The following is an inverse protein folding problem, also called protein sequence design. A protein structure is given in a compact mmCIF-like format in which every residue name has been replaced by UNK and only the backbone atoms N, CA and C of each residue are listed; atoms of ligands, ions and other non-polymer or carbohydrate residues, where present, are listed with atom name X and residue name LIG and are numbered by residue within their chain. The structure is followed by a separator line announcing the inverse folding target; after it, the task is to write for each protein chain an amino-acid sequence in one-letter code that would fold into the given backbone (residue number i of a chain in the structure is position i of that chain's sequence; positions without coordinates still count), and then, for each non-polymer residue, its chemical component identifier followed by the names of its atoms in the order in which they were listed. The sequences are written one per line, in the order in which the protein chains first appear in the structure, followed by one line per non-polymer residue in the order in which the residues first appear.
data_IF_231746565714
#
_entry.id   IF_231746565714
#
_cell.length_a   1.000
_cell.length_b   1.000
_cell.length_c   1.000
_cell.angle_alpha   90.00
_cell.angle_beta   90.00
_cell.angle_gamma   90.00
#
_symmetry.space_group_name_H-M   'P 1'
#
loop_
_entity.id
_entity.type
_entity.pdbx_description
1 polymer ?
#
# COMPACT_ATOMS: atom_id res chain seq x y z
N UNK A 1 0.56 -5.84 -4.24
CA UNK A 1 -0.11 -5.27 -3.07
C UNK A 1 -2.10 -4.59 -3.19
N UNK A 2 -2.27 -4.47 -4.00
CA UNK A 2 -3.78 -3.80 -4.34
C UNK A 2 -5.00 -4.63 -4.17
N UNK A 3 -4.97 -5.65 -4.93
CA UNK A 3 -5.80 -7.17 -4.98
C UNK A 3 -5.52 -7.58 -3.80
N UNK A 4 -4.12 -7.76 -2.95
CA UNK A 4 -4.23 -8.09 -1.40
C UNK A 4 -4.48 -7.58 -0.20
N UNK A 5 -4.77 -6.22 -0.35
CA UNK A 5 -5.40 -4.83 0.58
C UNK A 5 -6.83 -5.00 0.53
N UNK A 6 -6.88 -4.95 -0.88
CA UNK A 6 -8.66 -5.01 -0.92
C UNK A 6 -8.86 -6.66 0.11
N UNK A 7 -8.47 -7.94 -0.74
CA UNK A 7 -9.31 -8.73 0.04
C UNK A 7 -9.11 -8.82 0.97
N UNK A 8 -7.60 -8.41 1.98
CA UNK A 8 -8.21 -8.27 3.83
C UNK A 8 -8.58 -7.15 4.45
N UNK A 9 -9.02 -5.70 3.67
CA UNK A 9 -9.68 -4.81 3.76
C UNK A 9 -11.04 -5.47 3.89
N UNK A 10 -11.76 -6.13 3.00
CA UNK A 10 -13.37 -6.21 2.88
C UNK A 10 -13.02 -7.75 4.58
N UNK A 11 -12.01 -8.38 4.32
CA UNK A 11 -11.81 -9.58 5.61
C UNK A 11 -12.22 -9.12 6.75
N UNK A 12 -11.30 -7.95 7.04
CA UNK A 12 -11.31 -6.62 8.61
C UNK A 12 -12.85 -6.49 8.65
N UNK A 13 -13.71 -5.91 7.70
CA UNK A 13 -14.96 -5.78 7.90
C UNK A 13 -16.10 -7.02 7.76
N UNK A 14 -15.61 -8.21 7.38
CA UNK A 14 -16.59 -9.45 7.51
C UNK A 14 -17.65 -9.83 8.88
N UNK A 15 -18.43 -10.52 8.55
CA UNK A 15 -18.81 -10.51 9.80
C UNK A 15 -18.88 -12.27 10.35
N UNK A 16 -18.23 -13.01 9.23
CA UNK A 16 -17.73 -13.80 10.10
C UNK A 16 -16.05 -13.56 10.66
N UNK A 17 -15.78 -14.56 12.35
CA UNK A 17 -15.15 -14.39 13.27
C UNK A 17 -13.76 -14.67 12.31
N UNK A 18 -13.99 -15.64 12.13
CA UNK A 18 -12.61 -16.69 11.65
C UNK A 18 -11.89 -15.28 10.00
N UNK A 19 -12.69 -15.28 9.96
CA UNK A 19 -11.92 -14.03 8.70
C UNK A 19 -11.86 -12.98 8.76
N UNK A 20 -12.52 -12.43 9.56
CA UNK A 20 -11.63 -11.51 10.48
C UNK A 20 -10.46 -11.45 11.35
N UNK A 21 -10.56 -12.41 12.03
CA UNK A 21 -9.59 -12.58 12.99
C UNK A 21 -8.36 -13.23 12.24
N UNK A 22 -8.26 -13.68 11.00
CA UNK A 22 -6.90 -14.39 10.06
C UNK A 22 -6.75 -12.72 9.26
N UNK A 23 -7.74 -12.03 8.77
CA UNK A 23 -7.44 -10.45 8.26
C UNK A 23 -6.48 -9.77 9.38
N UNK A 24 -7.13 -9.88 10.02
CA UNK A 24 -6.71 -8.61 11.24
C UNK A 24 -5.39 -8.96 11.81
N UNK A 25 -5.05 -10.09 12.41
CA UNK A 25 -3.89 -11.04 12.63
C UNK A 25 -2.79 -10.26 11.62
N UNK A 26 -3.21 -11.17 10.07
CA UNK A 26 -2.15 -10.48 9.19
C UNK A 26 -1.99 -8.92 9.31
N UNK A 27 -2.62 -8.05 9.56
CA UNK A 27 -2.26 -6.74 9.44
C UNK A 27 -1.82 -5.95 10.69
N UNK A 28 -2.47 -6.46 11.82
CA UNK A 28 -1.59 -6.26 13.14
C UNK A 28 -0.10 -6.47 12.91
N UNK A 29 0.48 -8.09 12.51
CA UNK A 29 1.14 -8.71 12.68
C UNK A 29 2.22 -7.76 11.31
N UNK A 30 2.14 -7.53 10.22
CA UNK A 30 2.91 -7.06 9.53
C UNK A 30 2.89 -5.89 9.41
N UNK A 31 2.07 -5.03 9.79
CA UNK A 31 2.46 -3.64 10.47
C UNK A 31 3.12 -3.40 11.40
N UNK A 32 3.06 -4.34 12.61
CA UNK A 32 4.04 -4.24 13.50
C UNK A 32 5.72 -4.62 13.10
N UNK A 33 5.99 -5.31 12.14
CA UNK A 33 6.89 -5.69 11.96
C UNK A 33 7.41 -4.67 10.68
N UNK A 34 9.18 -3.90 10.94
CA UNK A 34 9.67 -2.97 9.87
C UNK A 34 9.86 -3.98 8.47
N UNK A 35 9.73 -3.10 7.50
CA UNK A 35 9.72 -3.47 6.00
C UNK A 35 10.90 -4.07 5.93
N UNK A 36 12.25 -3.64 6.40
CA UNK A 36 13.45 -3.78 6.08
C UNK A 36 13.47 -5.52 7.38
N UNK A 37 13.06 -5.74 7.94
CA UNK A 37 13.01 -7.05 8.60
C UNK A 37 12.50 -7.95 7.87
N UNK A 38 10.99 -7.98 7.45
CA UNK A 38 10.27 -8.49 6.55
C UNK A 38 10.85 -8.72 5.17
N UNK A 39 11.70 -7.84 4.52
CA UNK A 39 12.80 -7.88 3.76
C UNK A 39 14.21 -9.11 3.62
N UNK A 40 14.30 -8.92 4.78
CA UNK A 40 15.43 -9.82 5.18
C UNK A 40 14.95 -10.88 6.04
N UNK A 41 13.86 -11.12 6.27
CA UNK A 41 13.41 -12.79 6.45
C UNK A 41 13.13 -13.22 5.15
N UNK A 42 12.20 -13.01 4.18
CA UNK A 42 11.77 -13.10 3.07
C UNK A 42 13.08 -14.00 2.33
N UNK A 43 14.23 -12.89 1.68
CA UNK A 43 15.24 -13.09 1.18
C UNK A 43 16.35 -14.29 1.45
N UNK A 44 16.63 -14.22 3.01
CA UNK A 44 17.75 -15.01 3.46
C UNK A 44 16.98 -16.28 4.28
N UNK A 45 15.78 -16.02 4.69
CA UNK A 45 14.79 -17.12 5.49
C UNK A 45 14.60 -18.10 4.09
N UNK A 46 13.39 -17.91 3.44
CA UNK A 46 13.18 -18.46 2.20
C UNK A 46 13.74 -18.73 1.23
N UNK A 47 14.48 -18.11 0.91
CA UNK A 47 15.25 -18.51 -0.23
C UNK A 47 16.22 -19.24 -0.06
N UNK A 48 16.40 -20.27 1.41
CA UNK A 48 16.60 -21.14 2.05
C UNK A 48 16.30 -22.48 1.37
N UNK A 49 14.53 -22.37 1.55
CA UNK A 49 13.94 -23.51 0.76
C UNK A 49 13.40 -23.37 -0.20
N UNK A 50 13.39 -22.50 -0.68
CA UNK A 50 12.81 -21.91 -2.06
C UNK A 50 13.38 -21.60 -3.91
N UNK A 51 14.42 -20.96 -3.21
CA UNK A 51 15.38 -20.46 -4.23
C UNK A 51 15.05 -19.42 -5.14
N UNK A 52 14.40 -18.74 -3.90
CA UNK A 52 13.71 -17.46 -5.12
C UNK A 52 14.86 -16.32 -5.09
N UNK A 53 14.66 -15.88 -6.52
CA UNK A 53 15.76 -14.57 -6.62
C UNK A 53 15.18 -13.29 -5.60
N UNK A 54 16.49 -12.51 -5.71
CA UNK A 54 16.48 -11.39 -4.87
C UNK A 54 15.02 -9.94 -5.51
N UNK A 55 14.81 -10.31 -6.36
CA UNK A 55 13.77 -9.42 -7.16
C UNK A 55 12.33 -9.78 -6.85
N UNK A 56 12.53 -11.38 -7.11
CA UNK A 56 11.06 -12.35 -6.44
C UNK A 56 10.94 -11.77 -5.03
N UNK A 57 11.93 -12.07 -4.19
CA UNK A 57 11.71 -12.01 -2.28
C UNK A 57 11.68 -10.88 -2.27
N UNK A 58 12.00 -9.09 -2.84
CA UNK A 58 11.86 -7.89 -2.37
C UNK A 58 10.11 -7.62 -3.50
N UNK A 59 9.78 -8.22 -4.50
CA UNK A 59 8.16 -8.19 -4.87
C UNK A 59 7.43 -9.17 -3.87
N UNK A 60 7.75 -10.18 -3.27
CA UNK A 60 6.89 -10.42 -2.33
C UNK A 60 6.77 -10.25 -0.96
N UNK A 61 7.90 -9.48 -0.53
CA UNK A 61 8.02 -9.06 1.04
C UNK A 61 7.25 -6.95 0.79
N UNK A 62 7.34 -6.45 -0.23
CA UNK A 62 6.68 -5.14 -0.15
C UNK A 62 5.23 -5.68 -0.51
N UNK A 63 4.79 -6.73 -1.57
CA UNK A 63 3.82 -6.83 -1.84
C UNK A 63 2.88 -7.02 -0.14
N UNK A 64 3.54 -7.94 0.38
CA UNK A 64 2.88 -8.24 1.85
C UNK A 64 2.55 -7.40 2.60
N UNK A 65 3.93 -6.73 2.62
CA UNK A 65 3.75 -5.16 3.87
C UNK A 65 2.71 -4.53 3.00
N UNK A 66 3.13 -3.61 2.17
CA UNK A 66 1.88 -3.16 1.33
C UNK A 66 0.50 -3.64 1.19
N UNK A 67 0.09 -5.00 1.00
CA UNK A 67 -0.95 -5.42 1.36
C UNK A 67 -1.52 -5.17 2.40
N UNK A 68 -1.08 -5.27 3.72
CA UNK A 68 -1.47 -5.01 4.99
C UNK A 68 -1.82 -3.41 5.41
N UNK A 69 -1.37 -2.28 5.11
CA UNK A 69 -1.47 -1.08 4.54
C UNK A 69 -2.24 -0.67 3.76
N UNK A 70 -2.59 -1.04 2.66
CA UNK A 70 -4.01 -0.97 1.53
C UNK A 70 -5.00 -1.50 1.92
N UNK A 71 -4.96 -2.79 3.17
CA UNK A 71 -6.00 -3.51 3.26
C UNK A 71 -6.65 -2.26 4.90
N UNK A 72 -5.82 -1.37 5.87
CA UNK A 72 -6.51 -0.56 6.39
C UNK A 72 -7.14 0.58 5.65
N UNK A 73 -6.42 1.06 4.76
CA UNK A 73 -6.98 2.19 3.86
C UNK A 73 -8.61 2.11 3.14
N UNK A 74 -8.40 0.31 2.84
CA UNK A 74 -9.60 -0.29 2.08
C UNK A 74 -10.84 -0.16 3.00
N UNK A 75 -10.12 -0.58 4.49
CA UNK A 75 -11.27 -0.99 5.58
C UNK A 75 -11.83 0.48 6.08
N UNK A 76 -10.66 1.66 6.20
CA UNK A 76 -10.85 2.37 6.68
C UNK A 76 -11.99 3.68 6.01
N UNK A 77 -11.69 3.69 4.56
CA UNK A 77 -12.55 4.26 3.79
C UNK A 77 -14.03 3.50 3.63
N UNK A 78 -14.10 2.59 3.83
CA UNK A 78 -15.59 1.31 3.59
C UNK A 78 -16.42 1.83 4.71
N UNK A 79 -15.73 2.00 6.06
CA UNK A 79 -16.55 2.51 6.91
C UNK A 79 -16.49 3.82 7.40
N UNK A 80 -15.96 4.80 6.66
CA UNK A 80 -15.97 6.23 6.59
C UNK A 80 -17.51 6.76 6.21
N UNK A 81 -17.70 5.80 5.33
CA UNK A 81 -19.22 5.82 4.63
C UNK A 81 -20.54 5.72 5.68
N UNK A 82 -21.37 6.89 5.83
CA UNK A 82 -22.45 6.68 7.15
C UNK A 82 -23.73 5.30 7.09
N UNK A 83 -23.83 5.19 7.91
CA UNK A 83 -24.44 3.71 8.16
C UNK A 83 -25.85 4.59 8.09
N UNK A 84 -26.52 5.20 7.72
CA UNK A 84 -27.40 6.02 7.31
C UNK A 84 -27.45 5.44 5.82
N UNK A 85 -27.11 5.63 4.81
CA UNK A 85 -27.13 5.14 3.41
C UNK A 85 -26.90 3.57 3.43
N UNK A 86 -26.92 2.74 4.12
CA UNK A 86 -26.65 1.05 4.12
C UNK A 86 -28.04 0.88 4.59
N UNK A 87 -28.67 1.89 5.77
CA UNK A 87 -30.21 1.58 6.15
C UNK A 87 -31.13 2.10 5.23
N UNK A 88 -30.52 3.52 4.61
CA UNK A 88 -31.93 3.65 3.33
C UNK A 88 -31.81 2.68 1.93
N UNK A 89 -30.68 1.97 1.84
CA UNK A 89 -30.63 0.92 1.03
C UNK A 89 -31.29 -0.16 1.03
N UNK A 90 -31.38 -0.86 2.42
CA UNK A 90 -32.03 -1.69 2.92
C UNK A 90 -33.88 -1.96 3.04
N UNK A 91 -33.86 0.12 3.31
CA UNK A 91 -35.40 -0.02 3.35
C UNK A 91 -35.86 0.09 2.29
N UNK A 92 -35.25 0.20 0.78
CA UNK A 92 -35.63 0.07 -0.05
C UNK A 92 -35.44 -1.44 -1.25
N UNK A 93 -35.68 -2.55 0.01
CA UNK A 93 -34.93 -3.90 -0.59
C UNK A 93 -34.43 -4.11 -0.59
N UNK A 94 -32.83 -3.67 -0.94
CA UNK A 94 -31.49 -4.18 -0.83
C UNK A 94 -31.39 -5.05 -0.34
N UNK A 95 -30.42 -6.15 -0.92
CA UNK A 95 -30.10 -7.05 0.55
C UNK A 95 -28.68 -6.52 0.61
N UNK A 96 -27.85 -7.02 1.50
CA UNK A 96 -26.34 -6.50 1.66
C UNK A 96 -25.53 -6.96 0.69
N UNK A 97 -24.92 -7.84 0.21
CA UNK A 97 -24.70 -7.54 -1.33
C UNK A 97 -24.59 -6.47 -2.00
N UNK A 98 -26.13 -6.85 -2.63
CA UNK A 98 -26.56 -5.40 -3.38
C UNK A 98 -26.21 -3.81 -2.67
N UNK A 99 -26.55 -3.21 -0.93
CA UNK A 99 -26.23 -2.52 -0.52
C UNK A 99 -24.50 -2.27 -0.90
N UNK A 100 -23.43 -3.11 -0.45
CA UNK A 100 -22.48 -3.00 -0.80
C UNK A 100 -22.06 -2.78 -1.72
N UNK A 101 -22.63 -3.52 -2.76
CA UNK A 101 -22.01 -3.11 -4.35
C UNK A 101 -22.42 -1.83 -5.28
N UNK A 102 -23.53 -1.15 -4.29
CA UNK A 102 -24.41 -0.07 -5.35
C UNK A 102 -24.12 0.76 -4.58
N UNK A 103 -24.08 0.72 -2.99
CA UNK A 103 -24.43 1.95 -2.78
C UNK A 103 -22.91 2.30 -1.88
N UNK A 104 -22.62 1.76 -1.09
CA UNK A 104 -21.21 1.91 -0.40
C UNK A 104 -20.28 2.23 -1.34
N UNK A 105 -19.99 1.24 -1.60
CA UNK A 105 -18.54 1.17 -2.37
C UNK A 105 -18.13 2.01 -4.15
N UNK A 106 -19.32 2.47 -4.33
CA UNK A 106 -18.99 3.64 -5.14
C UNK A 106 -18.49 5.38 -4.33
N UNK A 107 -19.25 4.86 -3.20
CA UNK A 107 -18.75 5.87 -2.02
C UNK A 107 -17.80 5.93 -1.51
N UNK A 108 -17.60 4.63 -0.97
CA UNK A 108 -16.05 4.26 -0.73
C UNK A 108 -14.95 4.64 -1.23
N UNK A 109 -15.16 4.16 -2.83
CA UNK A 109 -13.81 4.31 -4.02
C UNK A 109 -13.35 6.04 -3.88
N UNK A 110 -13.95 7.06 -3.90
CA UNK A 110 -14.04 8.19 -3.30
C UNK A 110 -12.79 8.20 -2.28
N UNK A 111 -13.15 7.91 -1.25
CA UNK A 111 -12.20 8.01 0.23
C UNK A 111 -11.21 7.30 0.24
N UNK A 112 -10.87 6.53 -0.62
CA UNK A 112 -9.99 5.86 -0.94
C UNK A 112 -9.08 5.56 -1.83
N UNK A 113 -9.39 6.59 -2.64
CA UNK A 113 -8.68 6.86 -4.04
C UNK A 113 -7.64 7.45 -3.60
N UNK A 114 -7.91 9.10 -2.89
CA UNK A 114 -6.40 9.39 -1.92
C UNK A 114 -5.45 9.05 -1.31
N UNK A 115 -5.84 8.27 -0.05
CA UNK A 115 -4.98 7.56 0.88
C UNK A 115 -4.32 6.27 0.12
N UNK A 116 -4.67 5.65 -0.89
CA UNK A 116 -4.23 4.60 -1.59
C UNK A 116 -3.14 5.36 -2.63
N UNK A 117 -3.10 6.54 -2.90
CA UNK A 117 -2.35 7.26 -3.95
C UNK A 117 -1.04 7.57 -3.09
N UNK A 118 -1.04 8.31 -1.97
CA UNK A 118 -0.40 8.24 -0.88
C UNK A 118 0.72 6.90 -0.44
N UNK A 119 -0.43 5.90 -0.17
CA UNK A 119 0.37 4.81 0.31
C UNK A 119 1.29 4.26 -0.90
N UNK A 120 1.60 4.73 -2.48
CA UNK A 120 1.82 4.40 -3.49
C UNK A 120 3.05 5.15 -3.85
N UNK A 121 2.84 6.23 -3.27
CA UNK A 121 4.23 7.44 -3.28
C UNK A 121 5.31 6.60 -1.89
N UNK A 122 4.62 5.85 -1.05
CA UNK A 122 5.22 5.39 0.59
C UNK A 122 6.32 4.10 -0.34
N UNK A 123 5.30 3.24 -1.31
CA UNK A 123 6.18 2.19 -1.13
C UNK A 123 6.77 2.13 -2.65
N UNK A 124 6.93 3.62 -3.23
CA UNK A 124 8.36 3.80 -4.27
C UNK A 124 9.33 4.08 -3.62
N UNK A 125 9.16 5.01 -2.47
CA UNK A 125 10.38 5.34 -1.71
C UNK A 125 11.06 4.49 -0.95
N UNK A 126 10.23 3.34 -0.55
CA UNK A 126 10.77 1.80 0.39
C UNK A 126 11.54 1.13 -0.50
N UNK A 127 10.96 1.42 -1.75
CA UNK A 127 11.85 0.41 -3.06
C UNK A 127 13.10 0.49 -2.80
N UNK A 128 13.52 1.62 -2.34
CA UNK A 128 14.94 1.93 -2.19
C UNK A 128 15.65 0.75 -1.34
N UNK A 129 15.01 0.41 -0.20
CA UNK A 129 15.53 -0.40 0.62
C UNK A 129 15.84 -1.77 0.25
N UNK A 130 15.25 -2.37 -1.05
CA UNK A 130 15.81 -3.71 -1.74
C UNK A 130 17.34 -3.63 -1.79
N UNK A 131 18.31 -2.52 -2.17
CA UNK A 131 19.21 -2.32 -2.48
C UNK A 131 20.23 -3.06 -1.90
N UNK A 132 19.58 -2.92 -0.47
CA UNK A 132 20.84 -4.01 0.56
C UNK A 132 20.73 -5.19 0.34
N UNK A 133 19.53 -5.55 -0.17
CA UNK A 133 19.40 -6.92 -1.18
C UNK A 133 20.56 -7.45 -2.54
N UNK A 134 21.25 -5.82 -2.93
CA UNK A 134 22.04 -6.36 -4.20
C UNK A 134 20.83 -6.15 -5.27
N UNK A 135 19.80 -6.18 -4.83
CA UNK A 135 18.78 -5.64 -6.09
C UNK A 135 18.92 -4.48 -7.26
N UNK A 136 19.02 -4.83 -8.54
CA UNK A 136 19.45 -3.76 -9.43
C UNK A 136 18.64 -2.46 -8.99
N UNK A 137 18.81 -1.66 -8.52
CA UNK A 137 17.57 -0.14 -8.10
C UNK A 137 18.59 0.74 -8.50
N UNK A 138 18.02 2.12 -8.39
CA UNK A 138 18.75 3.40 -8.45
C UNK A 138 19.94 3.41 -7.31
N UNK A 139 19.55 3.34 -6.42
CA UNK A 139 20.04 3.22 -5.01
C UNK A 139 20.93 2.29 -4.37
N UNK A 140 20.94 0.87 -5.04
CA UNK A 140 22.25 -0.08 -5.11
C UNK A 140 23.39 0.47 -6.24
N UNK A 141 22.38 1.05 -7.59
CA UNK A 141 23.76 1.64 -8.20
C UNK A 141 25.09 2.78 -7.44
N UNK A 142 23.78 3.69 -7.11
CA UNK A 142 24.49 4.48 -6.42
C UNK A 142 25.68 4.16 -5.33
N UNK A 143 25.28 3.50 -4.51
CA UNK A 143 26.26 2.46 -3.57
C UNK A 143 27.61 1.98 -3.90
N UNK A 144 27.24 1.47 -5.42
CA UNK A 144 28.45 0.68 -5.71
C UNK A 144 29.13 2.00 -6.61
N UNK A 145 28.57 2.85 -6.68
CA UNK A 145 29.39 4.10 -7.70
C UNK A 145 30.10 4.76 -6.14
N UNK A 146 29.71 5.03 -5.34
CA UNK A 146 30.64 5.89 -4.18
C UNK A 146 31.62 5.07 -3.44
N UNK A 147 31.28 3.26 -3.45
CA UNK A 147 32.17 2.34 -2.91
C UNK A 147 33.60 2.34 -4.07
N UNK A 148 33.29 3.17 -5.39
CA UNK A 148 34.98 3.24 -6.23
C UNK A 148 35.68 4.68 -7.00
N UNK A 149 34.23 5.43 -6.30
CA UNK A 149 34.51 7.26 -6.09
C UNK A 149 34.95 7.71 -4.70
N UNK A 150 33.94 7.71 -4.24
CA UNK A 150 33.90 7.85 -2.44
C UNK A 150 33.23 9.30 -2.62
N UNK A 151 32.69 9.82 -3.23
CA UNK A 151 31.49 10.37 -3.43
C UNK A 151 30.49 10.68 -2.97
N UNK A 152 30.20 10.45 -1.09
CA UNK A 152 29.29 10.52 -0.89
C UNK A 152 28.10 11.73 -1.06
N UNK A 153 28.69 12.82 -0.66
CA UNK A 153 27.55 14.05 -1.01
C UNK A 153 26.96 14.40 -1.73
N UNK A 154 27.75 14.05 -2.93
CA UNK A 154 27.33 14.41 -4.77
C UNK A 154 26.47 13.29 -5.13
N UNK A 155 26.80 12.17 -5.20
CA UNK A 155 25.96 10.77 -5.37
C UNK A 155 24.77 10.71 -4.31
N UNK A 156 24.69 10.99 -3.17
CA UNK A 156 23.32 10.84 -2.53
C UNK A 156 22.44 12.11 -2.59
N UNK A 157 22.99 13.55 -2.53
CA UNK A 157 22.01 14.15 -3.11
C UNK A 157 21.00 14.45 -4.22
N UNK A 158 22.45 13.93 -5.35
CA UNK A 158 21.77 14.09 -6.48
C UNK A 158 20.57 12.66 -6.71
N UNK A 159 20.70 11.30 -5.92
CA UNK A 159 19.48 10.83 -5.50
C UNK A 159 18.64 10.91 -4.68
N UNK A 160 18.89 11.86 -3.85
CA UNK A 160 17.62 12.65 -3.13
C UNK A 160 16.64 13.95 -3.79
N UNK A 161 17.69 14.59 -4.63
CA UNK A 161 16.82 14.67 -5.70
C UNK A 161 15.70 14.46 -6.61
N UNK A 162 16.46 13.22 -7.22
CA UNK A 162 15.88 12.76 -8.38
C UNK A 162 14.55 11.89 -7.23
N UNK A 163 14.52 11.01 -6.25
CA UNK A 163 13.70 11.04 -5.28
C UNK A 163 12.11 11.89 -4.77
N UNK A 164 13.31 13.49 -4.52
CA UNK A 164 12.39 14.42 -4.72
C UNK A 164 11.19 14.88 -5.63
N UNK A 165 12.00 14.93 -6.87
CA UNK A 165 11.52 15.07 -7.94
C UNK A 165 9.97 13.98 -8.36
N UNK A 166 10.52 12.64 -8.17
CA UNK A 166 9.40 12.12 -8.32
C UNK A 166 8.39 12.09 -7.44
N UNK A 167 8.68 11.92 -6.16
CA UNK A 167 7.47 12.40 -5.16
C UNK A 167 6.83 12.95 -4.87
N UNK A 168 7.22 14.91 -5.91
CA UNK A 168 6.57 15.84 -6.00
C UNK A 168 5.28 15.65 -6.42
N UNK A 169 5.82 15.15 -8.26
CA UNK A 169 5.40 14.91 -9.27
C UNK A 169 4.24 13.77 -8.69
N UNK A 170 4.23 13.12 -7.83
CA UNK A 170 3.01 11.93 -7.58
C UNK A 170 1.94 12.67 -6.60
N UNK A 171 2.52 13.62 -5.98
CA UNK A 171 1.58 13.76 -4.72
C UNK A 171 1.17 15.28 -5.64
N UNK A 172 1.69 15.42 -6.37
CA UNK A 172 0.36 16.77 -7.21
C UNK A 172 -0.44 16.08 -8.06
N UNK A 173 -0.05 14.72 -8.77
CA UNK A 173 -1.38 13.60 -9.14
C UNK A 173 -2.37 13.41 -8.83
N UNK A 174 -1.86 13.04 -7.27
CA UNK A 174 -2.64 12.66 -6.23
C UNK A 174 -3.43 13.72 -5.54
N UNK A 175 -3.34 14.94 -5.60
CA UNK A 175 -3.30 15.90 -4.66
C UNK A 175 -4.93 16.69 -6.01
N UNK A 176 -4.48 16.75 -7.36
CA UNK A 176 -5.26 16.55 -8.36
C UNK A 176 -6.89 15.83 -8.30
N UNK A 177 -5.98 14.38 -8.22
CA UNK A 177 -6.86 13.82 -8.10
C UNK A 177 -8.03 13.81 -6.88
N UNK A 178 -7.94 14.44 -5.73
CA UNK A 178 -8.63 14.65 -4.45
C UNK A 178 -9.29 15.42 -4.96
N UNK A 179 -9.05 16.52 -5.13
CA UNK A 179 -9.93 17.94 -5.57
C UNK A 179 -10.96 17.60 -7.03
N UNK A 180 -10.24 16.73 -7.71
CA UNK A 180 -11.78 16.38 -8.50
C UNK A 180 -12.72 15.81 -7.98
N UNK A 181 -12.39 14.61 -7.16
CA UNK A 181 -13.14 13.63 -6.56
C UNK A 181 -13.74 14.62 -5.11
N UNK A 182 -13.29 15.75 -4.63
CA UNK A 182 -14.18 16.55 -3.48
C UNK A 182 -15.30 17.46 -4.32
N UNK A 183 -14.77 17.88 -5.29
CA UNK A 183 -15.72 18.97 -6.56
C UNK A 183 -17.51 17.80 -6.18
N UNK A 184 -16.83 16.67 -6.67
CA UNK A 184 -18.95 15.98 -6.61
C UNK A 184 -19.77 16.09 -5.04
N UNK A 185 -19.02 15.91 -4.16
CA UNK A 185 -19.13 16.07 -3.07
C UNK A 185 -19.76 17.03 -2.23
N UNK A 186 -19.33 18.29 -2.53
CA UNK A 186 -19.76 20.12 -2.62
C UNK A 186 -21.37 20.66 -3.35
N UNK A 187 -21.71 20.03 -3.69
CA UNK A 187 -22.68 20.10 -4.29
C UNK A 187 -24.27 19.35 -3.72
#
# INVERSE_FOLDING_TARGET
AVPLGLLTGLGRISRNRAINLLASTYVEVIRGIPLLVQLFYIYYALSRFFQISGITSAVIAISVCYGAYMGEVFRAGIMAISKGQSEAARSLGFNRFQTMFYVVLPQAWRTILPPVGNECIAMLKDTSLVSIMAVPDIMQRARSFVGTTYLYFETYTVIALIYLIITLALSKAVSIMESRLNYYDGK
#
